data_IF_657620791499
#
_entry.id   IF_657620791499
#
_cell.length_a   1.000
_cell.length_b   1.000
_cell.length_c   1.000
_cell.angle_alpha   90.00
_cell.angle_beta   90.00
_cell.angle_gamma   90.00
#
_symmetry.space_group_name_H-M   'P 1'
#
loop_
_entity.id
_entity.type
_entity.pdbx_description
1 polymer ?
#
# COMPACT_ATOMS: atom_id res chain seq x y z
N UNK A 1 15.43 23.02 15.98
CA UNK A 1 14.49 22.03 15.93
C UNK A 1 14.76 21.46 14.39
N UNK A 2 15.20 20.67 14.11
CA UNK A 2 15.30 20.21 12.62
C UNK A 2 13.85 20.06 12.13
N UNK A 3 13.81 20.80 11.23
CA UNK A 3 12.49 21.20 10.05
C UNK A 3 11.56 19.78 9.55
N UNK A 4 11.03 19.12 10.11
CA UNK A 4 10.51 17.77 9.17
C UNK A 4 10.28 18.04 8.12
N UNK A 5 10.40 17.41 6.72
CA UNK A 5 10.30 17.77 5.40
C UNK A 5 9.16 16.96 5.16
N UNK A 6 8.04 16.29 5.74
CA UNK A 6 7.50 15.33 5.96
C UNK A 6 6.51 15.10 7.23
N UNK A 7 5.48 14.91 6.93
CA UNK A 7 4.33 14.90 8.63
C UNK A 7 4.11 16.01 8.76
N UNK A 8 3.53 17.49 8.51
CA UNK A 8 3.32 18.68 8.96
C UNK A 8 1.73 18.15 8.99
N UNK A 9 0.92 17.86 8.04
CA UNK A 9 -0.73 17.63 8.39
C UNK A 9 -1.32 16.97 9.19
N UNK A 10 -2.12 17.84 9.54
CA UNK A 10 -2.77 17.39 11.17
C UNK A 10 -4.12 15.92 10.60
N UNK A 11 -4.32 15.88 9.40
CA UNK A 11 -4.93 14.52 8.74
C UNK A 11 -3.65 14.20 8.30
N UNK A 12 -3.24 12.91 7.82
CA UNK A 12 -2.28 12.63 7.01
C UNK A 12 -2.97 11.82 5.41
N UNK A 13 -2.04 11.48 4.49
CA UNK A 13 -2.74 10.82 2.94
C UNK A 13 -2.89 9.66 3.25
N UNK A 14 -3.44 9.33 2.41
CA UNK A 14 -3.53 7.34 2.34
C UNK A 14 -2.96 7.45 0.40
N UNK A 15 -2.08 6.29 0.46
CA UNK A 15 -1.60 5.48 -0.36
C UNK A 15 -1.55 4.30 -1.17
N UNK A 16 -2.02 4.19 -1.93
CA UNK A 16 -2.46 2.56 -2.94
C UNK A 16 -1.26 1.83 -3.35
N UNK A 17 -0.76 1.25 -2.78
CA UNK A 17 0.49 0.70 -3.23
C UNK A 17 0.28 -0.86 -4.05
N UNK A 18 0.30 -1.24 -4.93
CA UNK A 18 -0.53 -2.37 -5.48
C UNK A 18 1.08 -3.04 -6.42
N UNK A 19 1.26 -4.17 -6.56
CA UNK A 19 2.06 -4.92 -7.29
C UNK A 19 2.71 -6.43 -7.80
N UNK A 20 2.64 -6.97 -8.03
CA UNK A 20 2.91 -8.14 -8.06
C UNK A 20 3.16 -9.10 -7.58
N UNK A 21 3.22 -10.25 -7.00
CA UNK A 21 4.17 -10.90 -5.91
C UNK A 21 5.25 -11.02 -6.36
N UNK A 22 5.97 -10.49 -5.58
CA UNK A 22 7.56 -10.45 -6.07
C UNK A 22 8.48 -9.29 -5.69
N UNK A 23 7.30 -8.46 -6.40
CA UNK A 23 8.23 -7.08 -6.41
C UNK A 23 8.54 -6.16 -5.80
N UNK A 24 8.61 -6.63 -4.43
CA UNK A 24 8.85 -6.23 -2.86
C UNK A 24 8.37 -4.78 -2.62
N UNK A 25 7.46 -5.00 -2.38
CA UNK A 25 6.54 -4.09 -1.91
C UNK A 25 6.43 -3.15 -0.75
N UNK A 26 5.92 -4.06 0.12
CA UNK A 26 6.16 -4.19 1.36
C UNK A 26 7.59 -3.69 2.38
N UNK A 27 8.73 -4.25 1.49
CA UNK A 27 10.07 -3.63 1.56
C UNK A 27 9.91 -2.06 1.72
N UNK A 28 9.83 -2.00 0.08
CA UNK A 28 9.80 -0.16 0.28
C UNK A 28 9.10 0.51 1.28
N UNK A 29 7.98 0.10 1.66
CA UNK A 29 7.13 0.31 2.56
C UNK A 29 7.78 0.36 3.85
N UNK A 30 8.59 -0.31 4.91
CA UNK A 30 9.40 -0.81 5.41
C UNK A 30 10.55 0.55 5.06
N UNK A 31 11.09 0.46 4.29
CA UNK A 31 12.06 1.56 4.63
C UNK A 31 11.16 3.28 4.47
N UNK A 32 10.68 3.08 4.18
CA UNK A 32 9.59 4.02 4.35
C UNK A 32 9.05 4.68 6.03
N UNK A 33 8.66 4.09 6.24
CA UNK A 33 8.58 4.05 7.64
C UNK A 33 9.61 3.73 8.68
N UNK A 34 10.61 3.53 8.11
CA UNK A 34 12.03 3.23 8.95
C UNK A 34 12.74 5.12 8.73
N UNK A 35 12.72 5.65 7.91
CA UNK A 35 13.15 6.92 7.66
C UNK A 35 12.18 7.99 8.25
N UNK A 36 10.88 7.74 7.73
CA UNK A 36 9.92 8.76 8.80
C UNK A 36 8.84 8.22 9.45
N UNK A 37 8.72 8.69 10.92
CA UNK A 37 7.28 8.31 11.95
C UNK A 37 6.56 8.45 11.50
N UNK A 38 6.09 9.67 10.64
CA UNK A 38 4.83 9.85 10.43
C UNK A 38 4.45 9.12 9.21
N UNK A 39 4.52 7.81 8.52
CA UNK A 39 4.42 6.86 7.86
C UNK A 39 3.89 5.43 8.73
N UNK A 40 2.77 5.00 8.05
CA UNK A 40 2.16 3.95 8.82
C UNK A 40 2.30 3.04 7.38
N UNK A 41 1.99 1.65 7.57
CA UNK A 41 1.50 0.20 7.17
C UNK A 41 0.19 0.66 6.97
N UNK A 42 -1.22 0.34 6.27
CA UNK A 42 -2.33 -0.49 6.68
C UNK A 42 -2.26 -2.69 7.14
N UNK A 43 -2.54 -2.43 7.90
CA UNK A 43 -2.27 -4.04 8.25
C UNK A 43 -3.44 -4.88 8.32
N UNK A 44 -3.90 -5.52 7.23
CA UNK A 44 -5.33 -5.98 6.29
C UNK A 44 -5.47 -6.90 7.36
N UNK A 45 -6.91 -7.70 7.53
CA UNK A 45 -7.01 -8.62 8.03
C UNK A 45 -7.36 -9.70 6.83
N UNK A 46 -7.10 -11.18 7.80
CA UNK A 46 -7.48 -12.14 6.51
C UNK A 46 -8.31 -13.23 7.02
N UNK A 47 -8.52 -13.92 6.21
CA UNK A 47 -8.96 -15.25 7.16
C UNK A 47 -8.41 -17.21 6.45
N UNK A 48 -7.40 -16.36 6.01
CA UNK A 48 -6.03 -17.26 5.56
C UNK A 48 -5.80 -17.90 6.99
N UNK A 49 -5.01 -18.85 7.48
CA UNK A 49 -4.15 -19.39 8.78
C UNK A 49 -2.32 -18.38 8.76
N UNK A 50 -2.07 -18.25 10.10
CA UNK A 50 -0.65 -17.82 9.83
C UNK A 50 0.07 -18.34 9.66
N UNK A 51 0.69 -18.21 8.78
CA UNK A 51 2.28 -19.35 8.57
C UNK A 51 3.34 -18.90 9.28
N UNK A 52 4.43 -19.93 9.11
CA UNK A 52 5.48 -19.82 10.51
C UNK A 52 6.18 -18.65 10.96
N UNK A 53 6.59 -17.70 9.75
CA UNK A 53 6.94 -16.73 10.37
C UNK A 53 6.19 -15.13 9.66
N UNK A 54 4.71 -15.79 10.26
CA UNK A 54 4.59 -14.39 10.19
C UNK A 54 3.48 -14.26 11.56
N UNK A 55 3.50 -12.83 11.85
CA UNK A 55 3.19 -12.34 13.14
C UNK A 55 2.00 -11.52 13.18
N UNK A 56 0.79 -11.82 14.20
CA UNK A 56 -0.67 -11.37 14.63
C UNK A 56 -0.06 -9.39 14.59
N UNK A 57 -0.64 -8.89 13.88
CA UNK A 57 -0.96 -7.40 14.06
C UNK A 57 0.19 -6.75 14.04
N UNK A 58 0.77 -7.43 12.83
CA UNK A 58 2.10 -7.00 12.20
C UNK A 58 2.17 -7.43 10.76
N UNK A 59 1.23 -8.66 10.42
CA UNK A 59 2.13 -9.02 9.05
C UNK A 59 0.28 -8.91 8.79
N UNK A 60 -0.38 -9.83 9.29
CA UNK A 60 -2.29 -9.19 9.23
C UNK A 60 -3.10 -9.84 10.30
N UNK A 61 -3.84 -9.12 10.35
CA UNK A 61 -5.30 -9.73 11.40
C UNK A 61 -5.56 -10.81 10.86
N UNK A 62 -4.90 -12.26 11.51
CA UNK A 62 -5.94 -13.42 11.46
C UNK A 62 -7.02 -13.41 12.31
N UNK A 63 -8.21 -13.71 11.73
CA UNK A 63 -9.46 -13.80 11.69
C UNK A 63 -10.10 -14.95 11.33
N UNK A 64 -11.40 -15.71 12.30
CA UNK A 64 -12.15 -16.56 11.47
C UNK A 64 -12.92 -15.94 10.57
N UNK A 65 -13.63 -16.66 9.46
CA UNK A 65 -14.82 -16.41 8.43
C UNK A 65 -15.93 -15.88 9.53
N UNK A 66 -16.35 -16.30 10.21
CA UNK A 66 -17.43 -15.35 10.96
C UNK A 66 -17.17 -14.00 11.49
N UNK A 67 -15.81 -13.91 12.15
CA UNK A 67 -15.76 -12.80 12.52
C UNK A 67 -15.53 -11.59 11.17
N UNK A 68 -14.66 -12.05 9.94
CA UNK A 68 -14.58 -11.25 9.35
C UNK A 68 -16.31 -11.23 8.03
N UNK A 69 -17.01 -12.45 7.76
CA UNK A 69 -18.41 -11.53 7.65
C UNK A 69 -18.92 -10.87 8.64
N UNK A 70 -18.64 -10.70 9.72
CA UNK A 70 -19.38 -9.80 10.76
C UNK A 70 -18.83 -8.35 10.46
N UNK A 71 -17.65 -8.59 10.16
CA UNK A 71 -16.83 -7.05 10.11
C UNK A 71 -18.02 -6.69 8.90
N UNK A 72 -18.23 -7.51 7.53
CA UNK A 72 -18.03 -7.24 6.55
C UNK A 72 -19.46 -6.43 6.28
N UNK A 73 -20.90 -7.72 7.10
CA UNK A 73 -21.91 -7.03 7.30
C UNK A 73 -22.38 -5.42 7.58
N UNK A 74 -21.23 -5.44 8.70
CA UNK A 74 -21.76 -3.67 8.96
C UNK A 74 -20.61 -2.97 8.40
N UNK A 75 -20.41 -3.35 7.09
CA UNK A 75 -19.87 -2.17 5.87
C UNK A 75 -18.51 -1.57 6.94
N UNK A 76 -18.17 -2.33 7.90
CA UNK A 76 -17.06 -2.09 8.30
C UNK A 76 -15.73 -1.81 7.41
N UNK A 77 -15.59 -2.94 6.16
CA UNK A 77 -14.13 -3.14 5.48
C UNK A 77 -14.64 -1.80 4.54
N UNK A 78 -13.63 -1.00 4.54
CA UNK A 78 -12.91 -0.26 3.52
C UNK A 78 -12.87 -0.70 1.70
N UNK A 79 -12.16 -1.76 1.48
CA UNK A 79 -12.37 -2.82 1.11
C UNK A 79 -12.49 -4.30 1.34
N UNK A 80 -12.40 -5.35 0.67
CA UNK A 80 -12.12 -6.84 0.81
C UNK A 80 -12.44 -7.54 -0.51
N UNK A 81 -12.05 -8.21 -0.73
CA UNK A 81 -11.69 -9.51 -1.89
C UNK A 81 -11.70 -10.51 -1.20
N UNK A 82 -12.00 -11.52 -2.53
CA UNK A 82 -11.34 -13.17 -1.78
C UNK A 82 -10.36 -13.60 -2.82
N UNK A 83 -9.27 -13.87 -2.54
CA UNK A 83 -8.06 -14.20 -3.01
C UNK A 83 -8.12 -15.97 -2.85
N UNK A 84 -8.73 -16.86 -4.17
CA UNK A 84 -8.61 -18.05 -3.75
C UNK A 84 -9.70 -18.35 -2.83
N UNK A 85 -9.11 -19.20 -1.54
CA UNK A 85 -9.83 -19.64 -0.29
C UNK A 85 -10.25 -19.05 0.65
N UNK A 86 -9.22 -17.89 0.52
CA UNK A 86 -9.58 -16.76 1.93
C UNK A 86 -9.85 -15.24 1.42
N UNK A 87 -10.68 -14.62 2.21
CA UNK A 87 -11.09 -13.19 2.34
C UNK A 87 -9.63 -12.51 2.90
N UNK A 88 -9.69 -11.09 2.30
CA UNK A 88 -8.57 -10.32 2.75
C UNK A 88 -9.64 -9.07 2.93
N UNK A 89 -9.42 -7.88 3.80
CA UNK A 89 -9.54 -6.95 3.81
C UNK A 89 -9.28 -5.84 5.09
N UNK A 90 -9.40 -4.01 4.47
CA UNK A 90 -8.79 -3.26 4.80
C UNK A 90 -10.12 -2.57 5.85
N UNK A 91 -9.83 -2.54 7.45
CA UNK A 91 -10.85 -2.03 8.01
C UNK A 91 -11.05 -0.91 7.79
N UNK A 92 -12.29 0.19 8.00
CA UNK A 92 -12.10 0.94 7.64
C UNK A 92 -11.42 2.03 8.98
N UNK A 93 -12.33 2.04 10.31
CA UNK A 93 -11.72 2.40 11.56
C UNK A 93 -10.54 2.48 11.77
N UNK A 94 -9.73 1.21 11.35
CA UNK A 94 -8.01 1.38 11.69
C UNK A 94 -7.68 2.43 10.64
N UNK A 95 -7.63 2.64 9.60
CA UNK A 95 -7.36 3.54 8.61
C UNK A 95 -8.03 4.54 8.50
N UNK A 96 -8.93 5.13 8.86
CA UNK A 96 -9.28 6.74 9.91
C UNK A 96 -8.63 7.14 10.86
N UNK A 97 -8.76 6.24 12.14
CA UNK A 97 -7.75 6.26 13.30
C UNK A 97 -6.51 6.92 12.97
N UNK A 98 -5.36 5.87 11.86
CA UNK A 98 -4.35 6.79 11.31
C UNK A 98 -4.39 7.78 10.67
N UNK A 99 -5.19 8.11 10.09
CA UNK A 99 -5.16 8.98 8.79
C UNK A 99 -5.67 10.33 9.85
N UNK A 100 -6.30 10.52 10.75
CA UNK A 100 -6.59 11.47 11.95
C UNK A 100 -5.43 11.52 12.90
N UNK A 101 -4.57 10.75 13.24
CA UNK A 101 -3.38 10.80 13.44
C UNK A 101 -2.18 12.13 12.72
N UNK A 102 -2.51 12.26 12.13
CA UNK A 102 -1.44 13.02 11.02
C UNK A 102 -0.57 11.60 10.45
N UNK A 103 -1.06 10.42 10.42
CA UNK A 103 0.46 9.64 10.09
C UNK A 103 -0.45 9.37 8.34
N UNK A 104 0.56 9.61 7.42
CA UNK A 104 0.47 8.98 6.09
C UNK A 104 0.54 7.61 5.94
N UNK A 105 -0.71 6.73 5.43
CA UNK A 105 -0.80 5.24 5.82
C UNK A 105 -0.66 4.88 4.35
N UNK A 106 0.23 3.95 3.86
CA UNK A 106 0.42 3.22 2.34
C UNK A 106 -0.73 2.12 3.15
N UNK A 107 -1.61 1.42 2.25
CA UNK A 107 -2.50 0.48 1.87
C UNK A 107 -1.82 -0.69 0.88
N UNK A 108 -0.76 -2.08 1.31
CA UNK A 108 -0.37 -2.67 0.38
C UNK A 108 -1.12 -3.85 0.41
N UNK A 109 -2.23 -3.17 -1.04
CA UNK A 109 -3.27 -4.22 -1.74
C UNK A 109 -3.11 -4.83 -2.78
N UNK A 110 -3.68 -5.74 -3.14
CA UNK A 110 -3.77 -6.43 -4.66
C UNK A 110 -4.63 -5.34 -5.62
N UNK A 111 -4.32 -5.29 -6.69
CA UNK A 111 -4.77 -4.81 -8.16
C UNK A 111 -6.53 -4.91 -7.93
N UNK A 112 -7.07 -5.79 -7.04
CA UNK A 112 -8.88 -5.89 -7.48
C UNK A 112 -8.75 -4.87 -6.39
N UNK A 113 -8.65 -4.78 -4.90
CA UNK A 113 -9.14 -4.35 -4.02
C UNK A 113 -8.42 -3.01 -4.25
N UNK A 114 -7.45 -2.56 -4.96
CA UNK A 114 -6.74 -1.26 -5.48
C UNK A 114 -7.98 -0.66 -6.23
N UNK A 115 -8.52 -0.92 -7.44
CA UNK A 115 -9.30 -0.60 -8.04
C UNK A 115 -10.54 -0.83 -7.76
N UNK A 116 -11.09 -1.87 -6.65
CA UNK A 116 -12.81 -1.09 -6.57
C UNK A 116 -12.43 -0.02 -5.43
N UNK A 117 -11.13 0.56 -4.70
CA UNK A 117 -11.38 1.65 -3.55
C UNK A 117 -11.45 2.87 -4.92
N UNK A 118 -10.28 2.50 -5.94
CA UNK A 118 -10.63 3.65 -6.70
C UNK A 118 -11.61 4.42 -7.22
N UNK A 119 -12.73 2.87 -7.60
CA UNK A 119 -14.15 2.97 -8.46
C UNK A 119 -15.37 3.86 -6.69
N UNK A 120 -15.04 3.52 -5.94
CA UNK A 120 -15.64 3.84 -4.85
C UNK A 120 -15.48 5.56 -4.64
N UNK A 121 -14.28 5.75 -5.65
CA UNK A 121 -14.16 7.23 -5.07
C UNK A 121 -12.80 7.21 -4.04
N UNK A 122 -12.52 6.46 -3.47
CA UNK A 122 -11.81 6.76 -2.50
C UNK A 122 -10.45 7.34 -2.46
N UNK A 123 -10.30 9.07 -1.85
CA UNK A 123 -9.05 9.57 -2.16
C UNK A 123 -7.85 9.27 -1.47
N UNK A 124 -6.85 8.85 -2.78
CA UNK A 124 -5.32 8.24 -2.57
C UNK A 124 -4.57 8.26 -3.78
N UNK A 125 -3.41 8.62 -3.32
CA UNK A 125 -2.76 8.53 -4.73
C UNK A 125 -2.13 6.53 -4.78
N UNK A 126 -2.31 6.77 -6.05
CA UNK A 126 -2.74 5.08 -6.56
C UNK A 126 -0.96 4.95 -7.16
N UNK A 127 -0.44 3.92 -6.71
CA UNK A 127 1.18 3.23 -7.07
C UNK A 127 1.20 2.48 -7.44
N UNK A 128 1.52 1.67 -9.00
CA UNK A 128 1.67 0.37 -9.15
C UNK A 128 3.24 0.27 -9.32
N UNK A 129 4.08 -0.79 -8.86
CA UNK A 129 4.95 -1.22 -8.95
C UNK A 129 5.19 -2.47 -10.21
N UNK A 130 5.69 -2.05 -10.75
CA UNK A 130 5.67 -3.40 -11.96
C UNK A 130 7.39 -3.67 -11.55
N UNK A 131 7.63 -5.14 -12.08
CA UNK A 131 8.89 -5.93 -12.43
C UNK A 131 9.32 -5.23 -13.47
N UNK A 132 11.08 -5.34 -14.34
CA UNK A 132 11.52 -4.84 -15.67
C UNK A 132 10.88 -5.51 -16.63
N UNK A 133 10.42 -6.96 -16.45
CA UNK A 133 10.35 -7.65 -17.21
C UNK A 133 9.42 -9.23 -16.61
N UNK A 134 8.64 -9.51 -17.54
CA UNK A 134 8.63 -10.90 -16.94
C UNK A 134 9.26 -12.30 -16.71
N UNK A 135 10.35 -12.22 -17.28
CA UNK A 135 11.81 -13.28 -16.83
C UNK A 135 12.27 -12.79 -15.71
N UNK A 136 12.26 -11.05 -15.78
CA UNK A 136 13.04 -11.08 -13.88
C UNK A 136 11.99 -11.43 -13.02
N UNK A 137 10.50 -11.85 -13.44
CA UNK A 137 9.68 -11.64 -12.05
C UNK A 137 9.88 -13.29 -11.99
N UNK A 138 9.53 -13.97 -13.28
CA UNK A 138 10.18 -15.39 -13.37
C UNK A 138 11.24 -15.82 -11.88
N UNK A 139 12.50 -15.50 -12.54
CA UNK A 139 14.29 -15.37 -11.93
C UNK A 139 13.53 -15.18 -10.65
N UNK A 140 13.01 -14.10 -10.31
CA UNK A 140 12.72 -13.69 -8.77
C UNK A 140 11.89 -14.72 -7.82
N UNK A 141 11.00 -15.37 -9.13
CA UNK A 141 9.58 -16.27 -7.64
C UNK A 141 10.74 -17.59 -8.03
N UNK A 142 11.38 -17.90 -9.29
CA UNK A 142 12.33 -19.70 -8.66
C UNK A 142 13.31 -19.23 -7.63
N UNK A 143 13.88 -18.10 -7.49
CA UNK A 143 15.02 -18.00 -6.41
C UNK A 143 14.76 -17.94 -5.01
N UNK A 144 13.07 -18.25 -4.63
CA UNK A 144 12.26 -18.08 -3.32
C UNK A 144 12.53 -19.49 -3.00
N UNK A 145 12.37 -20.94 -4.20
CA UNK A 145 12.67 -21.91 -3.87
C UNK A 145 11.45 -22.49 -3.15
N UNK A 146 10.55 -22.13 -2.67
CA UNK A 146 9.02 -22.19 -2.21
C UNK A 146 7.68 -23.06 -2.73
N UNK A 147 7.75 -22.48 -4.20
CA UNK A 147 6.79 -22.99 -5.36
C UNK A 147 7.23 -23.73 -6.36
N UNK A 148 6.47 -24.43 -6.84
CA UNK A 148 6.72 -25.76 -7.57
C UNK A 148 6.23 -24.98 -8.98
N UNK A 149 6.98 -25.73 -10.15
CA UNK A 149 6.91 -25.28 -11.45
C UNK A 149 5.53 -24.68 -11.82
N UNK A 150 4.33 -25.66 -11.80
CA UNK A 150 3.42 -25.35 -12.60
C UNK A 150 2.69 -24.29 -11.38
N UNK A 151 3.20 -23.88 -10.09
CA UNK A 151 2.49 -22.58 -9.38
C UNK A 151 3.22 -20.83 -9.58
N UNK A 152 4.52 -21.29 -10.62
CA UNK A 152 5.33 -20.50 -10.68
C UNK A 152 4.44 -19.95 -12.30
N UNK A 153 3.81 -20.46 -13.35
CA UNK A 153 3.46 -20.09 -14.19
C UNK A 153 2.05 -19.89 -13.93
N UNK A 154 1.24 -19.98 -12.91
CA UNK A 154 -0.19 -19.30 -12.31
C UNK A 154 0.34 -17.89 -11.75
N UNK A 155 1.54 -18.10 -11.52
CA UNK A 155 1.86 -16.77 -10.45
C UNK A 155 1.75 -15.66 -11.87
N UNK A 156 2.85 -16.06 -12.73
CA UNK A 156 3.21 -15.41 -13.99
C UNK A 156 1.76 -14.84 -14.87
N UNK A 157 0.98 -15.77 -15.28
CA UNK A 157 -0.52 -15.06 -15.65
C UNK A 157 -0.94 -13.95 -14.23
N UNK A 158 -1.23 -14.24 -13.31
CA UNK A 158 -1.86 -13.58 -12.80
C UNK A 158 -1.23 -12.34 -12.74
N UNK A 159 0.16 -12.21 -12.17
CA UNK A 159 0.86 -10.98 -12.62
C UNK A 159 0.79 -10.22 -14.33
N UNK A 160 0.64 -10.86 -15.21
CA UNK A 160 0.54 -10.16 -16.47
C UNK A 160 -0.85 -9.72 -15.81
N UNK A 161 -1.75 -9.88 -15.75
CA UNK A 161 -3.35 -9.75 -15.64
C UNK A 161 -2.72 -8.37 -14.74
N UNK A 162 -2.15 -8.70 -13.38
CA UNK A 162 -2.21 -7.06 -12.77
C UNK A 162 -1.48 -6.21 -13.36
N UNK A 163 -0.38 -6.19 -13.85
CA UNK A 163 0.22 -5.86 -14.48
C UNK A 163 -0.27 -4.72 -15.82
N UNK A 164 -1.21 -5.49 -16.66
CA UNK A 164 -2.22 -4.52 -17.34
C UNK A 164 -3.03 -3.43 -17.13
N UNK A 165 -3.47 -4.11 -15.65
CA UNK A 165 -4.42 -2.49 -14.46
C UNK A 165 -3.25 -1.60 -14.22
N UNK A 166 -2.12 -1.98 -14.60
CA UNK A 166 -0.95 -0.61 -14.25
C UNK A 166 -1.85 0.54 -14.74
N UNK A 167 -2.46 0.90 -16.12
CA UNK A 167 -2.94 1.85 -16.43
C UNK A 167 -4.35 2.92 -15.72
N UNK A 168 -4.44 2.17 -14.67
CA UNK A 168 -5.67 2.85 -13.94
C UNK A 168 -4.62 3.53 -12.57
N UNK A 169 -3.73 3.25 -12.18
CA UNK A 169 -2.97 3.73 -11.25
C UNK A 169 -2.46 5.40 -11.57
N UNK A 170 -1.95 6.26 -11.06
CA UNK A 170 -1.81 8.04 -10.89
C UNK A 170 -0.10 7.51 -11.51
N UNK A 171 0.53 6.52 -10.73
CA UNK A 171 1.82 6.42 -11.05
C UNK A 171 2.44 5.00 -11.12
N UNK A 172 3.09 4.76 -12.10
CA UNK A 172 3.73 2.68 -12.47
C UNK A 172 5.82 3.54 -12.25
N UNK A 173 5.46 2.55 -11.20
CA UNK A 173 7.20 2.21 -11.06
C UNK A 173 8.03 0.83 -11.53
N UNK A 174 8.75 1.15 -12.24
CA UNK A 174 9.57 -0.16 -12.60
C UNK A 174 10.27 -0.73 -11.52
N UNK A 175 10.68 -1.58 -10.85
CA UNK A 175 11.54 -2.09 -9.35
C UNK A 175 12.47 -2.84 -10.20
N UNK A 176 13.32 -2.56 -10.94
CA UNK A 176 14.82 -2.58 -11.36
C UNK A 176 15.74 -3.02 -10.23
N UNK A 177 15.93 -1.87 -9.82
CA UNK A 177 16.63 -1.52 -8.59
C UNK A 177 15.82 -1.08 -7.54
N UNK A 178 16.16 -1.62 -6.02
CA UNK A 178 15.51 -1.32 -4.95
C UNK A 178 15.47 0.26 -4.41
N UNK A 179 16.64 0.55 -4.62
CA UNK A 179 17.05 1.93 -3.89
C UNK A 179 16.56 2.85 -5.09
N UNK A 180 16.55 3.04 -6.23
CA UNK A 180 16.12 3.56 -7.04
C UNK A 180 14.58 4.09 -7.10
N UNK A 181 14.07 2.73 -6.96
CA UNK A 181 12.35 2.71 -6.73
C UNK A 181 11.95 3.33 -5.57
N UNK A 182 12.79 3.01 -4.49
CA UNK A 182 12.60 4.08 -3.11
C UNK A 182 12.75 5.52 -2.92
N UNK A 183 13.66 5.69 -3.81
CA UNK A 183 14.09 7.30 -4.20
C UNK A 183 12.67 7.54 -4.76
N UNK A 184 12.31 7.17 -6.03
CA UNK A 184 11.30 7.23 -6.65
C UNK A 184 9.47 7.52 -5.72
N UNK A 185 9.52 6.43 -5.20
CA UNK A 185 8.21 6.33 -3.89
C UNK A 185 8.08 7.00 -3.31
N UNK A 186 9.59 7.49 -2.62
CA UNK A 186 9.90 8.77 -1.38
C UNK A 186 9.97 10.34 -1.69
N UNK A 187 9.72 10.69 -3.30
CA UNK A 187 9.85 11.74 -3.96
C UNK A 187 8.11 11.89 -4.35
N UNK A 188 7.45 11.01 -4.63
CA UNK A 188 6.34 11.17 -4.79
C UNK A 188 5.34 11.25 -3.04
N UNK A 189 5.49 10.66 -2.26
CA UNK A 189 5.06 11.23 -0.96
C UNK A 189 5.42 12.65 -0.43
N UNK A 190 6.65 12.99 -1.00
CA UNK A 190 6.81 14.07 -0.65
C UNK A 190 6.28 15.38 -0.85
N UNK A 191 6.30 15.16 -2.89
CA UNK A 191 5.78 15.70 -3.43
C UNK A 191 4.19 15.98 -2.74
N UNK A 192 3.36 14.65 -2.72
CA UNK A 192 1.94 14.93 -2.20
C UNK A 192 1.48 15.51 -1.05
N UNK A 193 2.14 15.31 -0.17
CA UNK A 193 2.10 16.27 0.86
C UNK A 193 2.48 17.52 1.13
N UNK A 194 3.21 17.98 0.19
CA UNK A 194 3.13 19.80 -0.14
C UNK A 194 2.51 20.72 -1.18
N UNK A 195 1.66 19.31 -1.96
CA UNK A 195 0.52 19.84 -2.66
C UNK A 195 -0.52 20.13 -2.18
N UNK A 196 -0.92 18.78 -0.96
CA UNK A 196 -1.81 19.07 -0.30
C UNK A 196 -1.76 20.35 0.93
N UNK A 197 -0.63 20.46 1.70
CA UNK A 197 0.25 21.68 2.12
C UNK A 197 -0.23 23.14 1.48
N UNK A 198 0.07 23.12 0.42
CA UNK A 198 -0.15 24.32 -0.60
C UNK A 198 -1.63 24.31 -0.75
N UNK A 199 -2.23 23.24 -1.00
CA UNK A 199 -3.84 24.06 -1.55
C UNK A 199 -4.54 24.21 0.09
N UNK A 200 -4.28 23.58 1.47
CA UNK A 200 -4.89 23.88 2.28
C UNK A 200 -4.55 25.52 2.94
N UNK A 201 -3.53 26.23 2.33
CA UNK A 201 -2.97 27.72 2.62
C UNK A 201 -3.71 28.27 1.46
N UNK A 202 -3.92 27.85 0.21
CA UNK A 202 -4.54 28.57 -0.62
C UNK A 202 -6.03 28.91 -0.12
N UNK A 203 -6.49 27.91 0.61
CA UNK A 203 -8.06 27.95 1.16
C UNK A 203 -8.37 28.81 2.37
N UNK A 204 -7.01 28.96 2.65
CA UNK A 204 -6.84 29.92 4.14
C UNK A 204 -7.21 29.23 5.64
N UNK A 205 -6.64 27.67 5.34
CA UNK A 205 -7.17 26.66 6.05
C UNK A 205 -5.99 25.91 7.05
N UNK A 206 -4.78 26.74 6.91
CA UNK A 206 -3.57 26.56 7.67
C UNK A 206 -2.85 27.84 6.99
N UNK A 207 -1.63 28.26 8.50
CA UNK A 207 -0.78 29.41 8.35
C UNK A 207 0.63 29.30 7.17
N UNK A 208 1.18 30.27 6.70
CA UNK A 208 1.92 30.22 5.57
C UNK A 208 3.76 29.84 6.62
N UNK A 209 3.51 29.92 7.73
CA UNK A 209 4.23 29.47 8.43
C UNK A 209 4.79 27.92 8.94
N UNK A 210 4.19 27.27 8.14
CA UNK A 210 3.91 25.20 8.65
C UNK A 210 4.62 25.15 7.15
N UNK A 211 5.54 24.46 7.70
CA UNK A 211 6.71 23.71 6.66
C UNK A 211 7.31 25.17 5.93
N UNK A 212 8.62 25.67 6.73
CA UNK A 212 10.02 26.11 6.05
C UNK A 212 10.78 25.43 6.32
N UNK A 213 11.13 24.62 4.90
CA UNK A 213 12.68 23.84 4.41
C UNK A 213 13.48 25.16 4.53
N UNK A 214 13.88 25.32 5.28
CA UNK A 214 15.30 26.22 5.47
C UNK A 214 16.60 25.44 5.10
#
# INVERSE_FOLDING_TARGET
MMTKIIGNLSRGLAFVLSAPAGTGKTTLVKMLMTEFSCIAESISYTTRPIRAQEVEGRDYHFIGKGAFEGIKKEDGFLENVSLYEYSYGTKRADLEDSLNKGKHVFLVIDTQGALKLKDQGFEATYIFVGPPSIEELRRRLNYRQTDSASSIETRLKIAEEEISKAKFYDYHLINKDLSDTYRVLKSILICKEHEKLTNLKKEGLIPWNICQIT
#
